data_IF_798002470483
#
_entry.id   IF_798002470483
#
_cell.length_a   1.000
_cell.length_b   1.000
_cell.length_c   1.000
_cell.angle_alpha   90.00
_cell.angle_beta   90.00
_cell.angle_gamma   90.00
#
_symmetry.space_group_name_H-M   'P 1'
#
loop_
_entity.id
_entity.type
_entity.pdbx_description
1 polymer ?
#
# COMPACT_ATOMS: atom_id res chain seq x y z
N UNK A 1 5.97 -6.46 -15.84
CA UNK A 1 6.75 -7.26 -15.46
C UNK A 1 7.30 -7.16 -14.07
N UNK A 2 7.41 -7.37 -13.30
CA UNK A 2 8.00 -7.00 -11.88
C UNK A 2 9.40 -7.79 -12.29
N UNK A 3 10.34 -6.39 -12.08
CA UNK A 3 11.95 -6.86 -12.05
C UNK A 3 12.28 -7.26 -10.85
N UNK A 4 12.98 -8.44 -10.52
CA UNK A 4 14.25 -8.82 -9.63
C UNK A 4 12.98 -9.49 -8.62
N UNK A 5 12.02 -10.48 -8.76
CA UNK A 5 11.09 -11.68 -8.14
C UNK A 5 10.67 -10.73 -6.20
N UNK A 6 10.35 -9.30 -7.01
CA UNK A 6 9.84 -8.80 -6.02
C UNK A 6 8.32 -9.29 -5.54
N UNK A 7 8.43 -9.55 -4.10
CA UNK A 7 7.05 -10.33 -3.84
C UNK A 7 5.98 -9.35 -3.14
N UNK A 8 5.97 -7.47 -2.94
CA UNK A 8 5.33 -6.54 -3.23
C UNK A 8 5.92 -5.82 -3.41
N UNK A 9 4.93 -4.28 -3.72
CA UNK A 9 5.41 -2.92 -3.82
C UNK A 9 4.88 -2.13 -2.75
N UNK A 10 5.97 -1.17 -2.44
CA UNK A 10 5.34 -0.06 -1.31
C UNK A 10 4.94 1.25 -2.01
N UNK A 11 3.95 1.79 -2.09
CA UNK A 11 3.65 2.96 -2.43
C UNK A 11 3.94 3.80 -1.52
N UNK A 12 4.67 4.26 -1.90
CA UNK A 12 5.56 5.12 -0.79
C UNK A 12 5.11 6.92 -0.90
N UNK A 13 4.21 7.33 -1.92
CA UNK A 13 3.90 8.93 -2.06
C UNK A 13 2.29 8.31 -1.70
N UNK A 14 1.02 9.35 -2.10
CA UNK A 14 -0.15 9.44 -1.36
C UNK A 14 -0.39 9.56 -3.14
N UNK A 15 0.26 9.84 -4.07
CA UNK A 15 -0.60 9.86 -5.76
C UNK A 15 -0.44 8.93 -6.22
N UNK A 16 -0.14 7.52 -6.32
CA UNK A 16 0.56 6.62 -6.42
C UNK A 16 -0.55 5.55 -6.46
N UNK A 17 -1.33 5.72 -5.53
CA UNK A 17 -2.85 5.02 -5.22
C UNK A 17 -3.76 5.02 -6.19
N UNK A 18 -3.59 6.36 -6.82
CA UNK A 18 -4.44 6.97 -7.68
C UNK A 18 -4.00 6.71 -9.11
N UNK A 19 -3.21 6.14 -9.41
CA UNK A 19 -2.72 5.44 -11.20
C UNK A 19 -2.49 4.14 -10.93
N UNK A 20 -2.52 3.64 -9.89
CA UNK A 20 -2.30 2.01 -10.34
C UNK A 20 -3.25 1.58 -9.52
N UNK A 21 -3.78 0.23 -10.00
CA UNK A 21 -5.02 -0.84 -9.30
C UNK A 21 -4.47 -1.56 -9.00
N UNK A 22 -4.77 -2.49 -8.08
CA UNK A 22 -4.23 -3.98 -7.34
C UNK A 22 -4.59 -5.35 -8.61
N UNK A 23 -5.50 -5.43 -9.41
CA UNK A 23 -5.92 -5.80 -10.72
C UNK A 23 -5.10 -5.53 -11.25
N UNK A 24 -4.07 -4.86 -11.21
CA UNK A 24 -3.28 -4.88 -12.93
C UNK A 24 -1.95 -5.54 -12.84
N UNK A 25 -1.98 -6.28 -11.34
CA UNK A 25 -0.30 -6.59 -11.27
C UNK A 25 -0.35 -8.23 -10.50
N UNK A 26 0.57 -8.73 -10.37
CA UNK A 26 0.55 -10.31 -10.06
C UNK A 26 1.00 -9.89 -8.45
N UNK A 27 1.33 -8.66 -7.71
CA UNK A 27 1.77 -9.39 -6.52
C UNK A 27 1.07 -8.22 -5.53
N UNK A 28 1.34 -7.99 -4.17
CA UNK A 28 0.53 -6.99 -3.64
C UNK A 28 1.23 -5.56 -2.91
N UNK A 29 0.17 -4.55 -3.55
CA UNK A 29 0.50 -3.18 -3.52
C UNK A 29 0.30 -2.84 -1.93
N UNK A 30 1.41 -2.26 -1.24
CA UNK A 30 1.38 -1.80 0.11
C UNK A 30 0.90 -0.45 0.33
N UNK A 31 -0.31 0.04 0.30
CA UNK A 31 -0.59 1.85 0.36
C UNK A 31 -0.15 2.16 2.11
N UNK A 32 0.93 2.82 1.87
CA UNK A 32 1.53 3.12 3.11
C UNK A 32 0.74 4.35 3.88
N UNK A 33 -0.25 5.36 3.28
CA UNK A 33 -1.18 6.21 3.46
C UNK A 33 -2.14 5.99 4.28
N UNK A 34 -2.76 4.31 3.43
CA UNK A 34 -4.06 3.44 4.01
C UNK A 34 -3.75 3.21 5.78
N UNK A 35 -2.44 2.04 5.76
CA UNK A 35 -1.87 1.41 5.79
C UNK A 35 -1.63 2.44 7.71
N UNK A 36 -0.90 3.41 7.61
CA UNK A 36 -0.55 4.50 8.78
C UNK A 36 -1.83 5.11 9.50
N UNK A 37 -2.61 5.72 8.01
CA UNK A 37 -4.18 5.92 9.14
C UNK A 37 -4.53 5.09 9.65
N UNK A 38 -5.02 3.60 8.91
CA UNK A 38 -5.64 2.60 10.02
C UNK A 38 -4.91 2.57 11.41
N UNK A 39 -3.86 2.44 11.05
CA UNK A 39 -2.91 2.05 12.50
C UNK A 39 -3.23 3.08 13.63
N UNK A 40 -3.41 4.54 12.94
CA UNK A 40 -3.42 5.62 13.56
C UNK A 40 -4.68 5.83 14.72
N UNK A 41 -5.84 5.40 14.05
CA UNK A 41 -7.41 4.76 13.81
C UNK A 41 -7.33 4.46 15.14
N UNK A 42 -6.50 2.89 14.83
CA UNK A 42 -6.85 1.96 15.54
C UNK A 42 -6.01 2.13 16.98
N UNK A 43 -4.75 2.93 17.05
CA UNK A 43 -4.40 3.19 18.36
C UNK A 43 -4.86 4.08 19.35
N UNK A 44 -6.04 5.22 18.20
CA UNK A 44 -6.84 6.02 19.28
C UNK A 44 -7.77 5.60 19.73
N UNK A 45 -8.81 4.40 19.01
CA UNK A 45 -9.71 4.16 19.32
C UNK A 45 -9.60 2.92 20.49
N UNK A 46 -8.48 1.86 20.52
CA UNK A 46 -8.81 0.59 21.30
C UNK A 46 -6.78 0.61 22.32
N UNK A 47 -6.88 1.83 22.54
CA UNK A 47 -5.69 2.16 23.49
C UNK A 47 -6.32 1.52 24.82
#
# INVERSE_FOLDING_TARGET
MIANDAEGVILGCTEVPLLVRPKDRDVVLFDTSTIHATQAVETALLS
#
